data_IF_928493743504
#
_entry.id   IF_928493743504
#
_cell.length_a   1.000
_cell.length_b   1.000
_cell.length_c   1.000
_cell.angle_alpha   90.00
_cell.angle_beta   90.00
_cell.angle_gamma   90.00
#
_symmetry.space_group_name_H-M   'P 1'
#
loop_
_entity.id
_entity.type
_entity.pdbx_description
1 polymer ?
#
# COMPACT_ATOMS: atom_id res chain seq x y z
N UNK A 1 14.85 18.58 -34.95
CA UNK A 1 14.75 18.09 -33.75
C UNK A 1 13.33 18.07 -33.20
N UNK A 2 13.67 16.49 -32.79
CA UNK A 2 12.80 15.88 -32.22
C UNK A 2 12.51 16.17 -30.31
N UNK A 3 11.08 17.16 -30.42
CA UNK A 3 10.98 17.02 -28.91
C UNK A 3 10.55 15.93 -28.04
N UNK A 4 11.68 14.83 -27.45
CA UNK A 4 11.58 14.14 -26.60
C UNK A 4 10.43 14.44 -25.84
N UNK A 5 9.43 14.34 -25.79
CA UNK A 5 8.61 14.44 -24.85
C UNK A 5 9.19 13.64 -23.38
N UNK A 6 9.44 14.57 -22.64
CA UNK A 6 10.21 13.87 -21.58
C UNK A 6 9.21 12.79 -20.69
N UNK A 7 9.85 11.74 -20.30
CA UNK A 7 8.61 10.63 -19.98
C UNK A 7 8.64 11.46 -18.30
N UNK A 8 7.34 11.55 -17.86
CA UNK A 8 7.14 11.74 -16.33
C UNK A 8 7.51 10.90 -15.69
N UNK A 9 7.77 10.61 -14.38
CA UNK A 9 8.14 9.82 -13.58
C UNK A 9 6.46 9.42 -12.94
N UNK A 10 6.65 7.46 -13.12
CA UNK A 10 5.26 7.14 -12.96
C UNK A 10 5.79 6.35 -11.28
N UNK A 11 5.37 6.76 -10.50
CA UNK A 11 4.96 6.02 -9.06
C UNK A 11 3.83 5.32 -8.57
N UNK A 12 4.06 4.21 -8.51
CA UNK A 12 2.68 3.21 -8.29
C UNK A 12 3.01 3.07 -6.91
N UNK A 13 1.47 3.47 -5.86
CA UNK A 13 1.45 2.62 -4.97
C UNK A 13 1.16 1.34 -4.57
N UNK A 14 1.59 0.44 -4.12
CA UNK A 14 0.91 -1.03 -3.62
C UNK A 14 0.31 -1.07 -2.45
N UNK A 15 -0.38 -1.46 -1.79
CA UNK A 15 -1.31 -1.64 -0.73
C UNK A 15 -1.68 -3.44 -0.65
N UNK A 16 -1.27 -3.67 0.33
CA UNK A 16 -1.47 -5.33 1.24
C UNK A 16 -2.42 -4.96 1.73
N UNK A 17 -3.61 -5.57 1.23
CA UNK A 17 -5.03 -5.79 2.26
C UNK A 17 -5.24 -7.34 2.86
N UNK A 18 -5.25 -8.30 2.10
CA UNK A 18 -5.62 -9.40 2.26
C UNK A 18 -4.32 -10.25 3.31
N UNK A 19 -4.81 -10.57 4.01
CA UNK A 19 -3.74 -10.86 5.17
C UNK A 19 -3.36 -10.34 6.53
N UNK A 20 -3.87 -9.04 6.13
CA UNK A 20 -3.66 -8.42 7.41
C UNK A 20 -4.52 -8.95 8.92
N UNK A 21 -3.61 -9.72 9.38
CA UNK A 21 -4.27 -10.55 10.89
C UNK A 21 -4.38 -9.80 11.95
N UNK A 22 -4.94 -9.47 13.03
CA UNK A 22 -4.61 -9.18 14.36
C UNK A 22 -4.86 -10.48 15.25
N UNK A 23 -3.95 -9.90 16.23
CA UNK A 23 -3.93 -11.19 17.37
C UNK A 23 -5.02 -10.77 18.28
N UNK A 24 -6.44 -10.41 17.81
CA UNK A 24 -7.62 -10.39 18.51
C UNK A 24 -8.72 -10.37 17.48
N UNK A 25 -9.77 -10.35 18.38
CA UNK A 25 -11.03 -10.64 17.01
C UNK A 25 -11.83 -9.11 16.59
N UNK A 26 -11.75 -9.30 15.32
CA UNK A 26 -12.67 -7.82 14.42
C UNK A 26 -13.96 -8.34 14.21
N UNK A 27 -14.42 -7.50 13.95
CA UNK A 27 -15.93 -7.54 13.54
C UNK A 27 -16.21 -7.55 11.82
N UNK A 28 -14.97 -7.02 11.45
CA UNK A 28 -14.94 -6.61 10.45
C UNK A 28 -13.64 -6.75 9.84
N UNK A 29 -12.99 -6.94 8.55
CA UNK A 29 -11.41 -7.34 7.89
C UNK A 29 -10.52 -6.18 8.64
N UNK A 30 -9.44 -6.38 9.53
CA UNK A 30 -8.99 -5.29 10.08
C UNK A 30 -8.45 -4.16 9.68
N UNK A 31 -8.05 -4.24 7.88
CA UNK A 31 -8.00 -2.99 7.03
C UNK A 31 -9.39 -1.95 7.10
N UNK A 32 -10.27 -2.54 7.52
CA UNK A 32 -11.42 -1.56 7.96
C UNK A 32 -12.06 -1.21 9.41
N UNK A 33 -10.43 -1.50 9.93
CA UNK A 33 -11.00 -0.68 11.15
C UNK A 33 -10.88 0.73 11.45
N UNK A 34 -11.78 1.09 12.58
CA UNK A 34 -11.70 2.59 12.42
C UNK A 34 -10.53 3.24 13.28
N UNK A 35 -9.75 4.24 12.94
CA UNK A 35 -8.61 4.88 13.54
C UNK A 35 -9.20 6.59 13.53
N UNK A 36 -9.83 7.03 13.18
CA UNK A 36 -10.70 8.41 13.65
C UNK A 36 -11.65 8.59 13.26
N UNK A 37 -11.83 9.77 13.09
CA UNK A 37 -13.74 10.11 12.93
C UNK A 37 -13.82 9.91 11.17
N UNK A 38 -14.69 9.45 10.98
CA UNK A 38 -14.89 8.75 9.54
C UNK A 38 -13.87 8.20 8.61
N UNK A 39 -12.78 7.81 9.28
CA UNK A 39 -11.76 7.29 8.75
C UNK A 39 -11.00 5.88 9.08
N UNK A 40 -10.38 4.71 8.19
CA UNK A 40 -10.23 3.69 8.19
C UNK A 40 -8.65 3.56 8.25
N UNK A 41 -7.89 2.56 8.31
CA UNK A 41 -6.75 2.18 8.40
C UNK A 41 -5.88 1.97 6.80
N UNK A 42 -7.50 1.25 6.11
CA UNK A 42 -7.24 1.15 4.75
C UNK A 42 -7.10 2.61 3.93
N UNK A 43 -8.27 3.41 4.30
CA UNK A 43 -8.15 4.60 4.12
C UNK A 43 -6.92 5.88 3.98
N UNK A 44 -6.14 5.49 5.24
CA UNK A 44 -4.79 6.16 5.80
C UNK A 44 -4.04 5.47 4.64
N UNK A 45 -3.87 4.21 4.79
CA UNK A 45 -2.41 3.83 3.22
C UNK A 45 -2.82 4.41 1.78
N UNK A 46 -4.42 3.97 1.85
CA UNK A 46 -4.22 5.30 0.30
C UNK A 46 -3.94 6.75 0.17
N UNK A 47 -4.86 7.34 1.29
CA UNK A 47 -4.40 8.68 1.42
C UNK A 47 -2.13 8.76 1.85
N UNK A 48 -1.87 7.88 2.51
CA UNK A 48 -0.28 7.97 2.11
C UNK A 48 0.18 7.96 0.94
N UNK A 49 0.14 6.85 -0.10
CA UNK A 49 0.40 6.59 -1.40
C UNK A 49 0.08 8.33 -1.87
N UNK A 50 -1.09 8.39 -2.11
CA UNK A 50 -1.43 10.04 -2.31
C UNK A 50 -0.22 11.21 -1.94
N UNK A 51 -0.38 10.81 -0.89
CA UNK A 51 0.75 12.48 -0.18
C UNK A 51 2.10 12.02 -0.56
N UNK A 52 2.45 10.99 -0.89
CA UNK A 52 3.56 10.61 -1.45
C UNK A 52 3.87 10.61 -2.78
N UNK A 53 2.68 11.00 -3.33
CA UNK A 53 2.80 11.73 -5.01
C UNK A 53 2.74 10.34 -6.06
N UNK A 54 1.74 9.30 -5.55
CA UNK A 54 1.84 7.56 -6.56
C UNK A 54 0.60 8.28 -7.31
N UNK A 55 0.66 8.35 -8.44
CA UNK A 55 -0.27 8.14 -9.69
C UNK A 55 -1.15 7.33 -9.87
N UNK A 56 -1.34 6.35 -9.54
CA UNK A 56 -1.92 4.75 -9.49
C UNK A 56 -1.56 4.54 -8.28
N UNK A 57 -2.89 3.63 -7.50
CA UNK A 57 -2.70 2.69 -6.28
C UNK A 57 -3.02 1.46 -6.74
N UNK A 58 -2.67 0.11 -6.29
CA UNK A 58 -3.17 -1.61 -6.61
C UNK A 58 -3.37 -1.48 -5.67
N UNK A 59 -4.87 -1.97 -4.93
CA UNK A 59 -4.65 -3.03 -3.65
C UNK A 59 -4.99 -4.42 -4.05
N UNK A 60 -3.71 -5.08 -3.15
CA UNK A 60 -4.14 -6.32 -2.94
C UNK A 60 -5.66 -7.23 -2.11
N UNK A 61 -6.55 -7.25 -2.55
CA UNK A 61 -7.75 -7.88 -2.05
C UNK A 61 -8.43 -8.34 -2.13
N UNK A 62 -8.81 -9.32 -0.99
CA UNK A 62 -9.74 -10.63 -1.13
C UNK A 62 -11.26 -10.45 -2.01
N UNK A 63 -11.63 -11.31 -2.82
CA UNK A 63 -12.74 -11.35 -3.11
C UNK A 63 -13.81 -11.40 -2.15
N UNK A 64 -13.97 -11.49 -1.04
CA UNK A 64 -14.40 -11.27 0.01
C UNK A 64 -14.83 -10.19 0.28
N UNK A 65 -14.36 -9.53 0.67
CA UNK A 65 -14.64 -7.84 1.15
C UNK A 65 -13.99 -6.90 0.06
N UNK A 66 -13.99 -7.24 -1.24
CA UNK A 66 -13.48 -6.53 -2.19
C UNK A 66 -14.66 -5.30 -2.41
N UNK A 67 -16.04 -6.12 -2.34
CA UNK A 67 -17.33 -5.18 -2.90
C UNK A 67 -17.46 -4.09 -1.92
N UNK A 68 -17.04 -4.50 -0.29
CA UNK A 68 -17.14 -3.32 0.71
C UNK A 68 -16.26 -2.67 0.58
N UNK A 69 -14.83 -2.78 0.27
CA UNK A 69 -14.08 -1.87 -0.13
C UNK A 69 -14.20 -0.68 -1.33
N UNK A 70 -14.67 -1.78 -2.58
CA UNK A 70 -14.42 -0.99 -3.65
C UNK A 70 -16.15 0.41 -3.37
N UNK A 71 -16.86 -0.05 -2.73
CA UNK A 71 -18.85 0.82 -2.15
C UNK A 71 -17.93 1.66 -1.10
N UNK A 72 -16.72 1.46 -0.42
CA UNK A 72 -16.50 2.57 0.50
C UNK A 72 -15.57 3.58 0.17
N UNK A 73 -14.66 3.16 -0.76
CA UNK A 73 -13.49 3.95 -1.16
C UNK A 73 -13.55 4.41 -2.78
N UNK A 74 -14.01 3.86 -3.65
CA UNK A 74 -14.30 3.94 -4.84
C UNK A 74 -13.44 3.46 -5.86
N UNK A 75 -13.43 3.96 -7.15
CA UNK A 75 -12.33 3.85 -8.07
C UNK A 75 -11.17 4.55 -8.62
N UNK A 76 -11.32 5.88 -7.63
CA UNK A 76 -9.95 6.72 -7.66
C UNK A 76 -9.93 7.66 -6.69
N UNK A 77 -9.36 8.35 -5.95
CA UNK A 77 -9.17 9.67 -5.37
C UNK A 77 -8.36 10.68 -5.67
N UNK A 78 -8.28 12.30 -5.17
CA UNK A 78 -7.90 13.05 -5.94
C UNK A 78 -6.47 13.14 -4.93
N UNK A 79 -5.55 14.02 -5.94
CA UNK A 79 -4.46 14.63 -5.64
C UNK A 79 -4.14 15.36 -4.63
N UNK A 80 -3.58 15.44 -3.59
CA UNK A 80 -3.53 16.58 -2.37
C UNK A 80 -2.67 17.69 -2.69
N UNK A 81 -1.88 17.40 -3.22
CA UNK A 81 -1.44 18.67 -4.05
C UNK A 81 -2.44 20.05 -4.66
N UNK A 82 -2.97 18.40 -5.56
CA UNK A 82 -4.02 19.73 -6.67
C UNK A 82 -5.01 20.26 -6.14
N UNK A 83 -5.53 19.58 -5.09
CA UNK A 83 -6.76 19.51 -3.93
C UNK A 83 -6.78 20.75 -3.38
N UNK A 84 -5.01 21.00 -2.94
CA UNK A 84 -4.69 21.93 -2.05
C UNK A 84 -4.60 23.39 -2.82
N UNK A 85 -4.17 23.44 -3.96
CA UNK A 85 -4.11 24.29 -4.71
C UNK A 85 -5.58 25.30 -5.24
N UNK A 86 -5.90 24.29 -5.37
CA UNK A 86 -7.78 24.57 -6.36
C UNK A 86 -7.97 25.30 -5.12
N UNK A 87 -8.03 25.26 -4.11
CA UNK A 87 -8.34 26.04 -2.61
C UNK A 87 -7.63 27.15 -2.14
N UNK A 88 -6.67 27.06 -2.59
CA UNK A 88 -5.85 28.29 -2.36
C UNK A 88 -6.38 29.39 -3.01
N UNK A 89 -6.35 29.34 -4.70
CA UNK A 89 -6.92 30.60 -5.26
C UNK A 89 -8.22 30.56 -5.03
N UNK A 90 -8.56 32.16 -4.33
CA UNK A 90 -9.99 32.52 -3.86
C UNK A 90 -10.62 32.45 -5.71
N UNK A 91 -9.84 32.40 -6.72
CA UNK A 91 -10.96 32.31 -8.40
C UNK A 91 -11.22 31.04 -8.67
N UNK A 92 -12.81 30.80 -8.51
CA UNK A 92 -13.70 29.91 -9.08
C UNK A 92 -13.25 29.62 -10.17
N UNK A 93 -13.08 30.57 -11.21
CA UNK A 93 -13.12 30.52 -12.14
C UNK A 93 -11.67 29.65 -13.51
N UNK A 94 -10.85 29.23 -12.81
CA UNK A 94 -9.72 28.72 -13.65
C UNK A 94 -9.60 26.92 -13.34
N UNK A 95 -10.59 26.69 -13.11
CA UNK A 95 -10.19 25.36 -12.70
C UNK A 95 -11.20 24.32 -13.19
N UNK A 96 -11.78 23.37 -14.58
CA UNK A 96 -13.37 22.64 -14.39
C UNK A 96 -12.59 21.74 -13.91
N UNK A 97 -14.43 20.86 -13.58
CA UNK A 97 -14.46 20.03 -12.63
C UNK A 97 -12.95 18.86 -13.53
N UNK A 98 -12.61 18.44 -14.87
CA UNK A 98 -12.34 17.97 -15.27
C UNK A 98 -10.84 18.06 -15.85
N UNK A 99 -10.16 19.12 -15.04
CA UNK A 99 -8.84 19.40 -14.75
C UNK A 99 -8.22 19.15 -13.26
N UNK A 100 -9.19 17.98 -12.59
CA UNK A 100 -8.81 17.52 -11.56
C UNK A 100 -7.85 16.21 -11.38
N UNK A 101 -6.35 16.18 -11.07
CA UNK A 101 -5.55 15.51 -11.42
C UNK A 101 -6.32 13.71 -10.20
N UNK A 102 -6.95 13.10 -11.05
CA UNK A 102 -7.53 11.63 -10.43
C UNK A 102 -6.20 11.01 -10.52
N UNK A 103 -6.42 10.04 -9.50
CA UNK A 103 -5.34 8.87 -8.84
C UNK A 103 -6.28 7.39 -9.11
N UNK A 104 -6.70 6.81 -9.84
CA UNK A 104 -7.03 5.35 -10.37
C UNK A 104 -6.31 4.41 -9.38
N UNK A 105 -7.44 3.86 -8.86
CA UNK A 105 -7.09 2.75 -7.41
C UNK A 105 -8.39 1.31 -8.79
N UNK A 106 -6.73 0.65 -8.29
CA UNK A 106 -6.83 -0.55 -8.94
C UNK A 106 -7.30 -1.51 -8.06
N UNK A 107 -7.86 -2.53 -8.20
CA UNK A 107 -8.48 -3.82 -7.46
C UNK A 107 -7.89 -4.96 -7.90
N UNK A 108 -6.92 -5.64 -6.91
CA UNK A 108 -6.08 -6.79 -7.33
C UNK A 108 -6.50 -8.17 -6.90
N UNK A 109 -7.28 -9.05 -7.37
CA UNK A 109 -7.49 -10.18 -6.60
C UNK A 109 -6.20 -11.38 -6.50
N UNK A 110 -6.33 -12.18 -5.46
CA UNK A 110 -4.85 -13.02 -5.28
C UNK A 110 -5.58 -14.41 -6.46
N UNK A 111 -4.57 -14.83 -7.24
CA UNK A 111 -4.81 -15.89 -8.01
C UNK A 111 -5.21 -17.08 -6.94
N UNK A 112 -6.12 -17.91 -7.31
CA UNK A 112 -6.63 -19.26 -6.31
C UNK A 112 -5.44 -19.92 -6.27
N UNK A 113 -4.45 -20.37 -7.13
CA UNK A 113 -3.29 -20.59 -6.85
C UNK A 113 -2.36 -20.63 -6.07
N UNK A 114 -2.29 -19.31 -6.02
CA UNK A 114 -1.23 -18.59 -5.06
C UNK A 114 -1.81 -18.22 -3.52
N UNK A 115 -2.97 -18.34 -3.74
CA UNK A 115 -3.89 -18.32 -2.13
C UNK A 115 -3.51 -19.44 -1.19
N UNK A 116 -3.20 -20.80 -1.82
CA UNK A 116 -2.25 -22.17 -0.83
C UNK A 116 -1.19 -21.81 -0.43
N UNK A 117 -0.23 -21.30 -1.10
CA UNK A 117 1.05 -21.16 -0.58
C UNK A 117 1.80 -19.73 -0.46
N UNK A 118 1.45 -18.97 -1.48
CA UNK A 118 1.97 -17.12 -1.07
C UNK A 118 1.51 -16.20 -0.85
N UNK A 119 0.04 -16.90 0.27
CA UNK A 119 -0.83 -15.83 0.73
C UNK A 119 0.06 -15.13 1.80
N UNK A 120 1.11 -14.13 1.73
CA UNK A 120 1.51 -13.47 3.31
C UNK A 120 0.86 -12.27 2.86
N UNK A 121 1.36 -11.07 3.82
CA UNK A 121 0.96 -10.08 3.91
C UNK A 121 2.12 -9.13 3.13
N UNK A 122 3.47 -9.36 2.90
CA UNK A 122 4.41 -9.33 2.57
C UNK A 122 4.36 -9.57 1.09
N UNK A 123 3.87 -10.64 0.41
CA UNK A 123 3.54 -11.60 -0.84
C UNK A 123 2.27 -10.43 -1.08
N UNK A 124 1.22 -10.28 -0.74
CA UNK A 124 0.39 -9.12 -1.15
C UNK A 124 0.80 -7.57 -1.92
N UNK A 125 1.79 -7.31 -1.64
CA UNK A 125 2.88 -6.38 -2.36
C UNK A 125 3.36 -6.77 -3.49
N UNK A 126 3.94 -7.60 -3.86
CA UNK A 126 4.93 -8.42 -4.86
C UNK A 126 3.34 -8.59 -5.90
N UNK A 127 2.26 -9.42 -5.35
CA UNK A 127 1.18 -9.33 -6.18
C UNK A 127 0.72 -8.55 -6.96
N UNK A 128 0.44 -7.39 -6.06
CA UNK A 128 0.28 -6.13 -6.19
C UNK A 128 0.63 -5.61 -7.62
N UNK A 129 2.22 -5.06 -7.22
CA UNK A 129 3.27 -4.28 -8.27
C UNK A 129 3.48 -5.55 -9.26
N UNK A 130 3.05 -6.73 -9.53
CA UNK A 130 3.66 -7.62 -10.32
C UNK A 130 2.51 -7.40 -11.50
N UNK A 131 0.88 -7.00 -10.94
CA UNK A 131 -0.43 -6.63 -11.61
C UNK A 131 -0.06 -5.84 -12.51
N UNK A 132 0.57 -4.60 -11.62
CA UNK A 132 0.72 -3.24 -12.34
C UNK A 132 2.04 -3.19 -13.11
N UNK A 133 2.85 -3.75 -13.03
CA UNK A 133 3.85 -4.38 -13.89
C UNK A 133 2.94 -5.04 -15.36
N UNK A 134 2.71 -5.82 -15.51
CA UNK A 134 1.92 -6.66 -16.35
C UNK A 134 0.50 -5.67 -17.10
N UNK A 135 -0.45 -4.55 -16.10
CA UNK A 135 -1.16 -4.18 -16.84
C UNK A 135 -0.88 -2.88 -17.57
N UNK A 136 0.12 -2.32 -17.22
CA UNK A 136 0.54 -1.33 -17.80
C UNK A 136 1.69 -1.39 -18.86
N UNK A 137 2.31 -2.51 -18.83
CA UNK A 137 2.97 -2.82 -19.62
C UNK A 137 2.77 -3.23 -21.41
N UNK A 138 1.52 -4.01 -20.91
CA UNK A 138 0.30 -4.49 -22.13
C UNK A 138 -0.04 -2.78 -23.03
N UNK A 139 -0.97 -2.20 -22.11
CA UNK A 139 -1.05 -0.86 -22.42
C UNK A 139 0.08 0.09 -23.60
N UNK A 140 1.25 0.23 -22.21
CA UNK A 140 1.84 1.13 -23.03
C UNK A 140 2.88 1.02 -22.50
N UNK A 141 4.37 0.28 -22.85
CA UNK A 141 5.47 0.91 -22.33
C UNK A 141 6.02 2.33 -21.16
N UNK A 142 5.07 3.62 -21.53
CA UNK A 142 5.23 4.44 -21.36
C UNK A 142 4.07 4.49 -20.05
N UNK A 143 3.97 3.67 -19.66
CA UNK A 143 2.65 3.17 -18.79
C UNK A 143 3.10 2.77 -17.33
N UNK A 144 4.04 1.79 -17.50
CA UNK A 144 5.20 1.19 -16.74
C UNK A 144 5.66 1.82 -15.62
N UNK A 145 5.54 1.45 -14.30
CA UNK A 145 5.88 1.93 -13.24
C UNK A 145 7.43 2.06 -13.20
N UNK A 146 8.10 3.42 -12.67
CA UNK A 146 9.37 3.61 -12.70
C UNK A 146 10.00 2.73 -11.50
N UNK A 147 9.03 3.58 -9.86
CA UNK A 147 8.83 3.06 -9.06
C UNK A 147 7.87 2.79 -8.26
N UNK A 148 7.72 1.75 -6.84
CA UNK A 148 6.55 1.10 -6.42
C UNK A 148 6.74 1.77 -4.75
N UNK A 149 5.49 2.44 -4.59
CA UNK A 149 5.54 2.86 -2.85
C UNK A 149 4.74 1.62 -1.96
N UNK A 150 5.34 1.27 -1.26
CA UNK A 150 4.25 -0.14 -0.44
C UNK A 150 4.02 1.01 0.62
N UNK A 151 3.06 0.81 0.61
CA UNK A 151 2.09 1.77 1.94
C UNK A 151 1.15 0.10 3.20
N UNK A 152 1.09 0.52 4.41
CA UNK A 152 0.69 -0.72 5.03
C UNK A 152 -0.79 -0.32 6.21
N UNK A 153 -2.26 -0.85 5.87
CA UNK A 153 -2.79 -0.21 6.62
C UNK A 153 -2.77 -0.95 7.79
N UNK A 154 -1.97 -1.78 8.17
CA UNK A 154 -1.58 -2.21 10.14
C UNK A 154 -0.32 -1.32 10.63
N UNK A 155 -0.21 0.17 10.03
CA UNK A 155 1.17 0.94 10.45
C UNK A 155 0.43 2.12 10.22
N UNK A 156 0.22 2.90 11.68
CA UNK A 156 -0.71 4.00 12.12
C UNK A 156 0.24 5.39 12.37
N UNK A 157 0.67 5.95 11.64
CA UNK A 157 1.45 7.27 11.51
C UNK A 157 0.74 8.56 10.65
N UNK A 158 1.50 9.61 10.94
CA UNK A 158 1.07 10.50 10.33
C UNK A 158 1.68 10.71 8.98
N UNK A 159 1.39 10.93 7.49
CA UNK A 159 1.59 11.29 5.82
C UNK A 159 1.71 12.27 6.05
N UNK A 160 1.48 13.18 6.41
CA UNK A 160 1.41 14.58 5.85
C UNK A 160 2.57 14.69 5.50
N UNK A 161 3.68 14.52 5.82
CA UNK A 161 5.34 14.50 5.80
C UNK A 161 5.90 14.28 4.29
N UNK A 162 5.15 13.70 4.06
CA UNK A 162 5.76 12.47 2.84
C UNK A 162 4.82 14.11 1.52
N UNK A 163 4.37 14.97 1.57
CA UNK A 163 4.38 15.84 0.65
C UNK A 163 5.58 16.46 0.69
N UNK A 164 5.95 16.88 1.52
CA UNK A 164 7.41 17.23 1.45
C UNK A 164 8.75 16.52 0.79
N UNK A 165 8.43 15.29 0.93
CA UNK A 165 9.48 14.43 0.28
C UNK A 165 9.52 13.83 -0.91
N UNK A 166 8.19 14.37 -1.92
CA UNK A 166 8.18 13.42 -2.96
C UNK A 166 8.96 13.66 -3.76
N UNK A 167 9.78 14.53 -3.77
CA UNK A 167 11.21 14.38 -5.16
C UNK A 167 12.15 13.26 -4.85
N UNK A 168 12.43 13.08 -3.45
CA UNK A 168 13.47 12.23 -2.77
C UNK A 168 12.26 10.69 -3.29
N UNK A 169 11.26 10.64 -2.74
CA UNK A 169 10.67 9.18 -2.98
C UNK A 169 10.24 8.97 -4.82
N UNK A 170 10.08 10.16 -5.42
CA UNK A 170 10.04 9.96 -6.83
C UNK A 170 11.24 10.30 -7.29
N UNK A 171 12.16 9.31 -7.16
CA UNK A 171 13.50 9.38 -7.10
C UNK A 171 13.92 7.69 -7.74
N UNK A 172 15.22 7.37 -8.23
CA UNK A 172 15.83 6.36 -8.63
C UNK A 172 16.18 5.58 -7.29
N UNK A 173 16.66 6.26 -6.50
CA UNK A 173 17.14 5.67 -5.10
C UNK A 173 15.81 5.37 -4.58
N UNK A 174 15.91 4.47 -3.95
CA UNK A 174 15.09 3.96 -2.81
C UNK A 174 14.90 4.90 -1.73
N UNK A 175 13.46 4.73 -1.22
CA UNK A 175 13.17 5.65 -0.41
C UNK A 175 12.41 4.44 0.57
N UNK A 176 12.78 4.39 2.36
CA UNK A 176 12.33 4.55 3.76
C UNK A 176 12.04 5.17 5.06
N UNK A 177 10.84 4.99 5.04
CA UNK A 177 10.16 5.73 6.60
C UNK A 177 10.80 4.74 7.66
N UNK A 178 11.13 5.05 8.74
CA UNK A 178 11.66 4.14 9.96
C UNK A 178 11.75 5.54 11.21
N UNK A 179 10.88 4.37 12.34
CA UNK A 179 10.85 4.63 13.63
C UNK A 179 11.57 4.50 14.39
N UNK A 180 12.28 4.71 15.34
CA UNK A 180 13.04 4.29 16.78
C UNK A 180 14.12 3.28 16.61
N UNK A 181 14.59 3.43 15.08
CA UNK A 181 15.11 2.03 14.68
C UNK A 181 14.55 0.56 13.83
N UNK A 182 13.21 0.98 13.50
CA UNK A 182 12.45 0.17 12.97
C UNK A 182 12.09 0.50 11.81
N UNK A 183 12.21 -0.63 10.65
CA UNK A 183 11.57 -0.09 8.99
C UNK A 183 11.30 -1.09 8.78
N UNK A 184 10.46 -1.18 7.65
CA UNK A 184 10.11 -2.65 7.10
C UNK A 184 10.98 -3.70 6.97
N UNK A 185 12.79 -3.98 6.99
CA UNK A 185 13.53 -4.64 7.14
C UNK A 185 13.55 -5.35 9.07
N UNK A 186 12.82 -4.99 9.86
CA UNK A 186 12.51 -4.93 10.99
C UNK A 186 10.98 -5.70 11.22
N UNK A 187 10.41 -6.15 9.81
CA UNK A 187 9.01 -6.14 10.05
C UNK A 187 8.27 -5.37 10.19
N UNK A 188 8.29 -3.38 10.66
CA UNK A 188 7.34 -2.48 11.02
C UNK A 188 6.92 -2.33 9.30
N UNK A 189 5.57 -2.14 9.82
CA UNK A 189 4.61 -1.60 8.44
C UNK A 189 5.05 -0.33 8.54
N UNK A 190 6.13 0.20 7.71
CA UNK A 190 6.11 1.17 7.59
C UNK A 190 6.64 1.44 6.08
N UNK A 191 6.35 2.68 5.36
CA UNK A 191 6.25 2.77 3.53
C UNK A 191 7.89 2.87 3.68
N UNK A 192 7.80 2.21 1.95
CA UNK A 192 9.27 2.43 1.40
C UNK A 192 8.77 1.89 -0.06
N UNK A 193 10.05 2.56 -0.47
CA UNK A 193 10.11 2.19 -2.58
C UNK A 193 11.07 1.15 -2.83
N UNK A 194 10.80 0.56 -4.03
CA UNK A 194 11.66 0.10 -4.69
C UNK A 194 11.15 -0.33 -6.03
N UNK A 195 12.45 -1.05 -7.14
CA UNK A 195 12.19 -0.48 -8.53
C UNK A 195 11.47 -1.91 -8.86
N UNK A 196 11.06 -1.80 -10.67
CA UNK A 196 10.47 -3.04 -11.40
C UNK A 196 12.07 -4.16 -11.00
N UNK A 197 13.26 -3.42 -11.16
CA UNK A 197 14.49 -4.36 -10.57
C UNK A 197 14.23 -5.22 -9.43
N UNK A 198 14.10 -4.32 -8.46
CA UNK A 198 14.01 -4.89 -7.49
C UNK A 198 12.63 -5.97 -6.71
N UNK A 199 12.27 -5.92 -7.86
CA UNK A 199 10.84 -6.57 -8.39
C UNK A 199 11.11 -7.99 -8.11
N UNK A 200 12.07 -7.55 -9.50
CA UNK A 200 11.82 -9.00 -10.04
C UNK A 200 13.30 -9.91 -9.21
N UNK A 201 14.41 -9.38 -8.40
CA UNK A 201 15.47 -10.03 -7.73
C UNK A 201 14.51 -10.91 -6.36
N UNK A 202 13.72 -9.81 -5.71
CA UNK A 202 12.59 -10.39 -4.84
C UNK A 202 11.78 -11.66 -4.93
N UNK A 203 11.15 -11.44 -6.44
CA UNK A 203 10.64 -12.82 -6.76
C UNK A 203 11.48 -14.08 -7.13
N UNK A 204 12.66 -13.69 -7.55
CA UNK A 204 13.19 -15.32 -7.52
C UNK A 204 14.39 -15.19 -6.35
N UNK A 205 14.15 -14.55 -5.29
CA UNK A 205 15.02 -14.77 -4.20
C UNK A 205 14.06 -15.38 -3.38
N UNK A 206 12.85 -14.96 -3.08
CA UNK A 206 11.29 -15.89 -2.40
C UNK A 206 11.27 -17.07 -2.96
N UNK A 207 11.15 -16.89 -4.40
CA UNK A 207 10.98 -18.70 -4.86
C UNK A 207 12.33 -19.42 -4.63
N UNK A 208 13.05 -18.67 -4.98
CA UNK A 208 14.76 -19.49 -4.37
C UNK A 208 14.49 -20.33 -2.60
N UNK A 209 14.15 -19.05 -1.75
CA UNK A 209 14.12 -19.77 -0.42
C UNK A 209 12.49 -20.74 -0.32
N UNK A 210 11.94 -21.09 -1.17
CA UNK A 210 10.68 -21.66 -1.28
C UNK A 210 10.89 -23.15 -1.90
N UNK A 211 11.69 -23.14 -2.57
CA UNK A 211 11.92 -24.24 -3.15
C UNK A 211 12.23 -25.49 -2.62
N UNK A 212 11.55 -26.09 -1.31
CA UNK A 212 11.78 -27.24 -0.87
C UNK A 212 10.67 -27.90 -1.01
N UNK A 213 10.59 -29.08 -1.35
CA UNK A 213 9.13 -29.88 -1.70
C UNK A 213 10.05 -31.36 -0.67
N UNK A 214 10.59 -31.12 0.15
CA UNK A 214 10.90 -32.12 1.10
C UNK A 214 11.30 -31.70 1.91
N UNK A 215 10.87 -31.64 3.61
CA UNK A 215 11.76 -31.55 5.10
C UNK A 215 12.53 -32.82 4.75
N UNK A 216 13.56 -32.42 5.81
CA UNK A 216 14.44 -33.73 6.33
C UNK A 216 14.04 -33.61 7.68
N UNK A 217 13.92 -35.13 7.43
CA UNK A 217 13.75 -35.42 9.19
C UNK A 217 14.52 -35.29 10.53
N UNK A 218 14.78 -35.19 11.35
CA UNK A 218 15.94 -34.90 12.37
C UNK A 218 16.97 -36.53 12.09
N UNK A 219 16.07 -37.55 11.59
CA UNK A 219 17.07 -39.16 11.24
C UNK A 219 17.37 -38.70 9.44
N UNK A 220 17.33 -37.87 8.93
CA UNK A 220 17.85 -37.52 8.07
C UNK A 220 17.04 -38.26 6.45
N UNK A 221 15.92 -38.30 7.11
CA UNK A 221 14.97 -39.03 5.60
C UNK A 221 14.31 -37.67 5.49
N UNK A 222 14.05 -38.03 3.91
CA UNK A 222 13.06 -36.99 3.01
C UNK A 222 12.06 -37.19 3.18
N UNK A 223 11.70 -36.78 3.24
CA UNK A 223 9.74 -36.30 3.95
C UNK A 223 9.29 -35.53 2.68
N UNK A 224 8.02 -35.94 1.72
CA UNK A 224 7.65 -35.02 0.79
C UNK A 224 6.88 -33.62 1.21
N UNK A 225 6.73 -32.94 1.12
CA UNK A 225 5.79 -32.21 2.30
C UNK A 225 4.37 -31.87 0.81
N UNK A 226 3.38 -31.99 1.60
CA UNK A 226 2.04 -31.76 1.17
C UNK A 226 1.95 -30.68 0.33
N UNK A 227 1.77 -30.66 -0.91
CA UNK A 227 1.54 -29.78 -2.04
C UNK A 227 0.72 -27.95 -1.83
N UNK A 228 0.04 -28.14 -0.54
CA UNK A 228 -0.42 -26.88 -0.15
C UNK A 228 1.15 -26.45 0.75
N UNK A 229 1.86 -26.99 1.32
CA UNK A 229 3.39 -26.21 1.84
C UNK A 229 4.47 -26.60 1.01
N UNK A 230 4.65 -27.33 -0.25
CA UNK A 230 5.67 -26.96 -1.16
C UNK A 230 5.51 -25.67 -2.05
N UNK A 231 7.24 -24.33 -1.89
CA UNK A 231 6.76 -23.25 -2.39
C UNK A 231 6.04 -22.37 -1.48
N UNK A 232 5.93 -22.52 -0.57
CA UNK A 232 4.96 -21.90 0.60
C UNK A 232 5.76 -20.54 1.01
N UNK A 233 5.53 -18.99 0.72
CA UNK A 233 5.98 -18.23 1.35
C UNK A 233 5.00 -18.05 2.58
N UNK A 234 4.14 -18.03 2.96
CA UNK A 234 3.16 -17.74 3.71
C UNK A 234 3.34 -17.36 5.32
N UNK A 235 4.79 -17.89 5.63
CA UNK A 235 5.29 -17.67 6.96
C UNK A 235 6.72 -16.35 6.69
N UNK A 236 6.73 -16.26 5.60
CA UNK A 236 7.56 -14.87 5.85
C UNK A 236 7.29 -13.65 5.89
N UNK A 237 8.04 -13.30 6.53
CA UNK A 237 7.92 -11.58 6.97
C UNK A 237 8.11 -10.66 5.54
N UNK A 238 7.40 -9.51 6.13
CA UNK A 238 7.97 -8.72 4.94
C UNK A 238 9.27 -8.45 5.07
N UNK A 239 10.15 -8.28 6.10
CA UNK A 239 11.70 -8.07 6.18
C UNK A 239 12.45 -8.77 5.24
N UNK A 240 11.47 -10.52 5.40
CA UNK A 240 12.32 -11.60 4.55
C UNK A 240 12.22 -11.45 3.40
N UNK A 241 11.04 -10.87 2.60
CA UNK A 241 10.64 -11.30 1.55
C UNK A 241 11.87 -9.93 0.80
N UNK A 242 11.53 -8.41 1.13
CA UNK A 242 12.64 -7.35 0.86
C UNK A 242 13.62 -7.40 1.47
N UNK A 243 14.35 -8.70 2.04
CA UNK A 243 15.69 -8.43 2.77
C UNK A 243 16.82 -7.95 1.22
N UNK A 244 16.97 -7.74 0.12
CA UNK A 244 17.45 -7.84 -0.59
C UNK A 244 17.40 -5.94 -1.26
N UNK A 245 16.12 -5.78 -0.65
CA UNK A 245 16.25 -3.73 -0.66
C UNK A 245 16.49 -3.56 0.43
N UNK A 246 16.81 -4.17 1.71
CA UNK A 246 17.41 -3.54 3.06
C UNK A 246 18.58 -3.25 2.95
N UNK A 247 19.92 -4.09 2.07
CA UNK A 247 20.69 -3.70 2.02
C UNK A 247 21.09 -2.88 0.89
N UNK A 248 20.23 -1.87 -0.16
CA UNK A 248 20.33 -1.08 -0.60
C UNK A 248 20.48 0.37 -0.51
N UNK A 249 21.03 1.12 -1.13
CA UNK A 249 21.23 2.75 -0.18
C UNK A 249 19.68 2.99 -0.45
N UNK A 250 19.32 3.70 0.82
CA UNK A 250 18.08 4.61 1.20
C UNK A 250 18.03 6.01 1.53
N UNK A 251 17.05 6.76 0.77
CA UNK A 251 16.65 7.45 1.68
C UNK A 251 16.18 7.62 2.32
N UNK A 252 16.54 7.80 4.19
CA UNK A 252 15.87 7.38 5.25
C UNK A 252 15.04 8.60 6.15
N UNK A 253 13.85 8.53 6.32
CA UNK A 253 12.87 9.59 6.95
C UNK A 253 12.72 9.07 8.31
N UNK A 254 12.81 10.02 9.26
CA UNK A 254 12.43 9.58 10.74
C UNK A 254 11.57 9.85 10.86
N UNK A 255 10.08 9.22 11.72
CA UNK A 255 8.90 9.60 12.20
C UNK A 255 8.84 9.53 13.50
N UNK A 256 8.53 10.62 14.66
CA UNK A 256 8.69 10.71 15.98
C UNK A 256 7.35 9.35 16.74
N UNK A 257 6.30 9.31 15.76
CA UNK A 257 5.19 8.53 16.36
C UNK A 257 4.91 7.41 15.76
N UNK A 258 5.00 6.28 15.68
CA UNK A 258 4.17 4.96 15.10
C UNK A 258 3.51 4.10 16.30
N UNK A 259 2.42 3.61 15.61
CA UNK A 259 1.83 2.61 16.04
C UNK A 259 1.01 1.34 14.98
N UNK A 260 1.12 0.08 15.53
CA UNK A 260 0.64 -0.94 14.92
C UNK A 260 -0.88 -0.99 15.41
N UNK A 261 -1.27 -1.83 14.70
CA UNK A 261 -2.59 -2.00 14.90
C UNK A 261 -2.83 -3.65 14.85
N UNK A 262 -1.27 -4.29 15.03
CA UNK A 262 -1.96 -5.79 14.98
C UNK A 262 -1.82 -6.08 16.47
N UNK A 263 -1.71 -5.74 17.43
CA UNK A 263 -1.90 -6.09 19.06
C UNK A 263 -3.12 -5.14 18.97
N UNK A 264 -4.31 -5.96 20.34
CA UNK A 264 -5.53 -4.82 20.73
C UNK A 264 -4.83 -4.17 21.59
N UNK A 265 -3.76 -4.41 22.28
CA UNK A 265 -2.85 -3.31 22.95
C UNK A 265 -2.33 -2.01 22.24
N UNK A 266 -1.71 -2.19 21.27
CA UNK A 266 -1.34 -1.47 20.51
C UNK A 266 -2.75 -0.27 19.45
N UNK A 267 -3.80 -0.75 19.38
CA UNK A 267 -4.85 -0.33 18.36
C UNK A 267 -5.79 0.12 19.54
N UNK A 268 -5.53 -0.13 21.28
CA UNK A 268 -6.14 0.62 22.39
C UNK A 268 -5.36 2.09 22.33
N UNK A 269 -4.39 1.74 22.57
CA UNK A 269 -3.32 2.95 22.86
C UNK A 269 -3.40 3.99 22.03
N UNK A 270 -3.61 3.62 20.28
CA UNK A 270 -3.66 4.55 19.32
C UNK A 270 -4.94 5.10 19.55
N UNK A 271 -6.27 4.34 19.58
CA UNK A 271 -7.30 5.23 20.17
C UNK A 271 -7.34 6.18 21.10
N UNK A 272 -6.75 5.83 22.42
CA UNK A 272 -7.13 6.35 24.05
C UNK A 272 -5.40 7.71 23.57
N UNK A 273 -4.68 7.59 22.62
CA UNK A 273 -3.56 9.15 22.28
C UNK A 273 -4.31 10.26 21.81
N UNK A 274 -3.05 11.37 22.05
CA UNK A 274 -3.92 12.08 21.90
C UNK A 274 -3.67 12.64 20.24
N UNK A 275 -2.66 11.82 19.51
CA UNK A 275 -2.67 11.84 17.78
C UNK A 275 -3.44 11.36 17.27
N UNK A 276 -4.64 11.56 17.55
CA UNK A 276 -5.76 11.60 16.13
C UNK A 276 -5.24 11.90 14.90
N UNK A 277 -5.57 10.74 13.68
CA UNK A 277 -5.24 10.81 12.32
C UNK A 277 -6.45 11.55 11.91
N UNK A 278 -6.56 12.40 11.43
CA UNK A 278 -7.32 13.00 10.60
C UNK A 278 -7.79 12.65 9.16
N UNK A 279 -8.80 12.51 8.91
CA UNK A 279 -8.97 11.80 7.44
C UNK A 279 -9.13 13.77 6.27
N UNK A 280 -8.28 13.06 5.61
CA UNK A 280 -8.19 14.26 4.49
C UNK A 280 -9.46 14.40 3.53
N UNK A 281 -10.87 14.35 3.96
CA UNK A 281 -11.80 14.29 3.17
C UNK A 281 -11.81 14.20 2.25
N UNK A 282 -11.48 15.59 1.71
CA UNK A 282 -11.14 15.80 0.41
C UNK A 282 -10.69 15.19 -0.88
N UNK A 283 -10.21 14.95 -0.29
CA UNK A 283 -9.10 13.34 -1.25
C UNK A 283 -10.02 12.65 -1.85
N UNK A 284 -11.20 12.18 -0.88
CA UNK A 284 -11.66 10.93 -1.17
C UNK A 284 -13.56 11.69 -1.69
N UNK A 285 -13.93 10.68 -2.95
CA UNK A 285 -14.73 10.96 -3.85
C UNK A 285 -15.72 10.31 -3.42
N UNK A 286 -16.32 10.75 -1.94
CA UNK A 286 -17.51 9.91 -1.17
C UNK A 286 -18.89 10.67 -2.43
N UNK A 287 -19.28 9.33 -2.81
CA UNK A 287 -20.97 10.20 -3.07
C UNK A 287 -21.57 10.61 -1.75
N UNK A 288 -21.57 11.74 -1.48
CA UNK A 288 -22.43 12.24 -0.49
C UNK A 288 -23.91 12.07 -0.55
N UNK A 289 -24.50 10.98 0.27
CA UNK A 289 -25.87 11.05 0.45
C UNK A 289 -26.55 12.12 -0.04
N UNK A 290 -27.40 12.24 -1.29
CA UNK A 290 -28.79 13.48 -1.69
C UNK A 290 -28.85 13.85 0.01
N UNK A 291 -28.72 15.24 -0.01
CA UNK A 291 -29.44 15.51 1.44
C UNK A 291 -30.88 15.30 1.33
N UNK A 292 -31.56 14.86 1.98
CA UNK A 292 -33.20 14.48 2.13
C UNK A 292 -33.80 15.71 1.84
N UNK A 293 -33.91 16.05 1.56
CA UNK A 293 -34.53 17.61 1.00
C UNK A 293 -35.78 17.87 1.55
N UNK A 294 -36.02 17.29 3.04
CA UNK A 294 -37.72 17.92 3.44
C UNK A 294 -37.25 17.49 4.76
N UNK A 295 -37.42 18.05 5.81
CA UNK A 295 -37.51 17.94 6.65
C UNK A 295 -37.26 19.55 7.31
N UNK A 296 -37.66 20.15 7.31
CA UNK A 296 -38.08 21.66 8.07
C UNK A 296 -39.17 20.87 8.99
N UNK A 297 -39.38 20.82 10.54
CA UNK A 297 -40.04 20.94 11.32
C UNK A 297 -40.15 22.17 12.24
#
# INVERSE_FOLDING_TARGET
MENKSEKGFHLAGVIPVSKFETDFETVSHPSLLIIGKNFLALERSIAECAFAGCETIWLCVDDDIEPLVRKRIGDYVLDPVWVNRSFAKKDKRFYSKDEQKIIPIYYVPFETAERQRLDSYGWGIVTAARMAMHVCSRLSRWLAPDMFYASFPSGLYSFSFLRAHRREISSKTNFSVFSTGKSFAQDAPLGFTFSPADLKEVIRDVRRKTSKSYEVTEKGEYNLLPKSEQWSAKKFTIGEIFELIKEKEQNKVEIEEYSEIKTWEGYRSFLGGKNKLTCPERIFTRKTLPKIEGQSA
#
